data_IF_098303281730
#
_entry.id   IF_098303281730
#
_cell.length_a   1.000
_cell.length_b   1.000
_cell.length_c   1.000
_cell.angle_alpha   90.00
_cell.angle_beta   90.00
_cell.angle_gamma   90.00
#
_symmetry.space_group_name_H-M   'P 1'
#
loop_
_entity.id
_entity.type
_entity.pdbx_description
1 polymer ?
#
# COMPACT_ATOMS: atom_id res chain seq x y z
N UNK A 1 41.86 24.29 -12.74
CA UNK A 1 42.62 23.89 -12.67
C UNK A 1 42.58 22.96 -11.29
N UNK A 2 42.48 22.22 -11.04
CA UNK A 2 43.11 21.53 -10.05
C UNK A 2 42.54 19.86 -9.72
N UNK A 3 43.50 18.99 -9.97
CA UNK A 3 43.25 17.32 -10.22
C UNK A 3 43.12 16.71 -8.63
N UNK A 4 42.11 15.72 -8.95
CA UNK A 4 41.78 15.05 -7.35
C UNK A 4 42.03 13.59 -7.91
N UNK A 5 43.22 12.66 -7.35
CA UNK A 5 43.53 11.51 -7.60
C UNK A 5 42.56 10.73 -7.55
N UNK A 6 42.37 9.26 -8.25
CA UNK A 6 42.12 8.22 -8.29
C UNK A 6 42.64 7.62 -6.84
N UNK A 7 41.93 6.52 -6.31
CA UNK A 7 42.29 5.33 -5.55
C UNK A 7 41.23 4.60 -5.51
N UNK A 8 41.39 3.14 -6.47
CA UNK A 8 40.92 2.09 -6.79
C UNK A 8 41.45 1.18 -6.17
N UNK A 9 40.44 0.60 -4.56
CA UNK A 9 41.14 -0.19 -3.78
C UNK A 9 40.34 -1.87 -4.43
N UNK A 10 40.89 -2.40 -5.31
CA UNK A 10 40.83 -4.13 -5.67
C UNK A 10 41.13 -5.09 -4.39
N UNK A 11 39.72 -5.56 -3.69
CA UNK A 11 39.97 -6.43 -2.77
C UNK A 11 39.47 -7.65 -3.04
N UNK A 12 40.59 -8.21 -3.31
CA UNK A 12 40.71 -10.16 -4.10
C UNK A 12 40.51 -11.03 -2.89
N UNK A 13 39.15 -11.35 -2.36
CA UNK A 13 39.05 -12.30 -1.85
C UNK A 13 38.76 -13.71 -2.40
N UNK A 14 40.17 -14.65 -1.53
CA UNK A 14 40.06 -15.68 -1.97
C UNK A 14 39.24 -16.79 -1.83
N UNK A 15 38.32 -17.28 -2.87
CA UNK A 15 37.71 -18.39 -2.67
C UNK A 15 38.18 -19.79 -2.22
N UNK A 16 37.64 -20.10 -0.76
CA UNK A 16 38.15 -21.62 -0.26
C UNK A 16 37.35 -22.33 -1.14
N UNK A 17 38.14 -23.55 -2.25
CA UNK A 17 37.39 -24.96 -2.76
C UNK A 17 36.82 -25.59 -1.23
N UNK A 18 35.76 -26.22 -1.41
CA UNK A 18 35.12 -27.10 -0.29
C UNK A 18 34.91 -28.21 -1.12
N UNK A 19 35.18 -29.38 -0.93
CA UNK A 19 35.65 -30.57 -1.72
C UNK A 19 34.11 -31.02 -1.61
N UNK A 20 34.33 -31.82 -3.23
CA UNK A 20 32.91 -32.66 -3.96
C UNK A 20 32.49 -33.75 -2.52
N UNK A 21 31.70 -33.55 -1.67
CA UNK A 21 31.08 -35.14 -1.45
C UNK A 21 30.04 -36.18 -2.51
N UNK A 22 30.36 -37.39 -2.56
CA UNK A 22 29.99 -38.34 -3.09
C UNK A 22 28.17 -38.27 -3.20
N UNK A 23 27.78 -38.75 -4.19
CA UNK A 23 26.49 -38.68 -4.99
C UNK A 23 25.37 -40.22 -3.53
N UNK A 24 25.33 -39.99 -2.53
CA UNK A 24 24.25 -40.65 -2.15
C UNK A 24 22.50 -41.28 -2.86
N UNK A 25 22.64 -42.07 -2.67
CA UNK A 25 21.17 -42.43 -4.05
C UNK A 25 20.50 -42.85 -2.45
N UNK A 26 19.57 -41.67 -2.03
CA UNK A 26 18.60 -42.16 -0.99
C UNK A 26 17.26 -41.50 -1.98
N UNK A 27 16.31 -42.18 -2.16
CA UNK A 27 14.47 -42.36 -3.55
C UNK A 27 13.94 -41.29 -2.58
N UNK A 28 13.60 -40.37 -3.42
CA UNK A 28 12.60 -39.37 -3.10
C UNK A 28 11.16 -40.38 -2.61
N UNK A 29 11.02 -40.44 -1.64
CA UNK A 29 9.44 -41.20 -0.79
C UNK A 29 8.63 -39.69 -1.36
N UNK A 30 8.35 -39.06 -2.21
CA UNK A 30 7.66 -37.87 -2.39
C UNK A 30 6.42 -38.88 -1.74
N UNK A 31 5.55 -38.56 -0.46
CA UNK A 31 4.26 -38.04 0.10
C UNK A 31 4.02 -37.05 -0.50
N UNK A 32 3.13 -36.64 -1.34
CA UNK A 32 2.49 -35.64 -1.72
C UNK A 32 1.80 -35.77 -0.46
N UNK A 33 2.31 -34.41 0.33
CA UNK A 33 1.43 -33.92 1.59
C UNK A 33 1.02 -32.73 1.09
N UNK A 34 -0.35 -32.91 0.75
CA UNK A 34 -1.56 -32.14 0.34
C UNK A 34 -1.04 -31.16 1.52
N UNK A 35 -0.62 -29.78 0.21
CA UNK A 35 -0.82 -28.69 1.26
C UNK A 35 -1.81 -28.60 2.24
N UNK A 36 -1.70 -28.22 3.30
CA UNK A 36 -3.15 -27.83 4.23
C UNK A 36 -3.40 -26.16 3.44
N UNK A 37 -4.55 -26.48 3.60
CA UNK A 37 -5.22 -25.14 2.51
C UNK A 37 -6.01 -24.99 4.40
N UNK A 38 -5.80 -23.84 4.86
CA UNK A 38 -6.48 -23.06 5.50
C UNK A 38 -7.47 -21.97 4.65
N UNK A 39 -8.64 -21.93 5.65
CA UNK A 39 -9.91 -21.12 5.55
C UNK A 39 -10.10 -19.88 6.35
N UNK A 40 -10.93 -18.84 6.39
CA UNK A 40 -11.38 -18.34 7.40
C UNK A 40 -12.96 -17.62 6.71
N UNK A 41 -13.44 -17.07 7.56
CA UNK A 41 -14.78 -16.37 6.91
C UNK A 41 -14.45 -14.53 7.43
N UNK A 42 -14.86 -13.67 6.14
CA UNK A 42 -14.81 -12.57 6.17
C UNK A 42 -15.88 -11.71 5.80
N UNK A 43 -16.15 -9.89 5.54
CA UNK A 43 -16.86 -9.41 4.99
C UNK A 43 -16.52 -8.93 4.36
N UNK A 44 -16.77 -8.56 2.64
CA UNK A 44 -16.22 -7.72 1.84
C UNK A 44 -17.35 -7.29 1.44
N UNK A 45 -17.56 -5.93 1.06
CA UNK A 45 -18.77 -5.02 0.73
C UNK A 45 -20.37 -5.50 1.04
N UNK A 46 -20.05 -5.85 3.05
CA UNK A 46 -21.32 -6.62 3.23
C UNK A 46 -22.12 -7.75 2.77
N UNK A 47 -21.47 -8.32 2.32
CA UNK A 47 -21.19 -9.80 2.14
C UNK A 47 -20.38 -10.61 2.56
N UNK A 48 -20.94 -11.89 3.13
CA UNK A 48 -19.99 -12.76 3.70
C UNK A 48 -18.95 -13.39 2.32
N UNK A 49 -17.80 -13.88 2.81
CA UNK A 49 -16.87 -14.64 1.68
C UNK A 49 -15.73 -15.40 2.60
N UNK A 50 -15.41 -16.03 1.70
CA UNK A 50 -14.37 -17.25 2.26
C UNK A 50 -13.22 -16.56 2.04
N UNK A 51 -11.96 -16.63 2.35
CA UNK A 51 -10.69 -16.49 2.00
C UNK A 51 -10.04 -17.81 2.42
N UNK A 52 -9.72 -18.65 1.46
CA UNK A 52 -8.84 -19.95 1.35
C UNK A 52 -7.62 -19.88 0.48
N UNK A 53 -6.40 -20.87 1.03
CA UNK A 53 -5.33 -20.63 0.51
C UNK A 53 -4.44 -21.40 1.66
N UNK A 54 -3.09 -21.66 0.49
CA UNK A 54 -1.93 -22.58 1.50
C UNK A 54 -1.22 -21.86 2.50
N UNK A 55 -1.65 -20.95 3.21
CA UNK A 55 -0.92 -20.02 4.36
C UNK A 55 -1.46 -20.14 5.70
N UNK A 56 -1.56 -19.71 6.86
CA UNK A 56 -2.34 -20.59 7.89
C UNK A 56 -3.38 -19.55 8.25
N UNK A 57 -4.34 -19.86 9.18
CA UNK A 57 -5.29 -19.12 9.65
C UNK A 57 -5.06 -17.44 9.78
N UNK A 58 -3.73 -17.42 10.58
CA UNK A 58 -3.55 -16.04 11.59
C UNK A 58 -2.59 -15.31 10.01
N UNK A 59 -2.30 -16.08 9.02
CA UNK A 59 -1.85 -15.08 8.06
C UNK A 59 -2.58 -14.61 6.72
N UNK A 60 -3.67 -15.15 6.86
CA UNK A 60 -5.12 -14.99 6.06
C UNK A 60 -5.76 -13.81 6.82
N UNK A 61 -5.80 -13.73 7.98
CA UNK A 61 -6.47 -12.87 9.16
C UNK A 61 -5.75 -11.61 8.21
N UNK A 62 -4.57 -11.55 8.77
CA UNK A 62 -3.37 -10.45 8.62
C UNK A 62 -3.83 -9.75 7.05
N UNK A 63 -3.66 -10.74 5.85
CA UNK A 63 -3.92 -10.48 4.53
C UNK A 63 -5.15 -9.25 4.33
N UNK A 64 -6.36 -10.22 4.72
CA UNK A 64 -7.40 -9.71 4.80
C UNK A 64 -7.43 -8.34 5.55
N UNK A 65 -6.83 -8.28 6.94
CA UNK A 65 -6.79 -6.89 7.55
C UNK A 65 -6.34 -5.45 6.73
N UNK A 66 -4.93 -6.12 5.44
CA UNK A 66 -4.63 -4.87 4.79
C UNK A 66 -5.47 -4.93 3.70
N UNK A 67 -6.14 -5.62 3.34
CA UNK A 67 -6.70 -5.57 1.55
C UNK A 67 -7.25 -4.09 1.37
N UNK A 68 -7.19 -3.82 0.04
CA UNK A 68 -7.90 -2.31 -0.35
C UNK A 68 -9.08 -1.33 0.20
N UNK A 69 -10.05 -3.15 0.42
CA UNK A 69 -11.05 -3.06 1.39
C UNK A 69 -11.66 -2.46 2.50
N UNK A 70 -9.96 -2.77 2.99
CA UNK A 70 -10.15 -2.73 4.79
C UNK A 70 -9.11 -1.42 5.19
N UNK A 71 -8.38 -1.32 4.26
CA UNK A 71 -7.89 0.21 4.55
C UNK A 71 -8.07 1.19 3.44
N UNK A 72 -8.53 2.24 4.54
CA UNK A 72 -9.33 3.60 3.69
C UNK A 72 -9.62 3.59 2.59
N UNK A 73 -11.22 3.29 2.98
CA UNK A 73 -11.54 3.10 1.29
C UNK A 73 -11.78 4.01 0.63
N UNK A 74 -11.28 3.96 -0.78
CA UNK A 74 -11.29 4.89 -1.77
C UNK A 74 -12.53 6.17 -2.11
N UNK A 75 -12.51 7.34 -0.75
CA UNK A 75 -13.27 8.77 -0.99
C UNK A 75 -12.79 9.55 -1.90
N UNK A 76 -13.49 9.77 -2.98
CA UNK A 76 -12.63 10.79 -3.77
C UNK A 76 -13.23 12.08 -3.10
N UNK A 77 -13.46 12.08 -1.68
CA UNK A 77 -13.57 13.10 -0.98
C UNK A 77 -12.18 13.74 -0.40
N UNK A 78 -11.83 14.68 -0.21
CA UNK A 78 -10.78 15.30 1.13
C UNK A 78 -10.33 14.61 1.81
N UNK A 79 -9.42 13.66 1.99
CA UNK A 79 -9.22 12.57 2.67
C UNK A 79 -9.20 13.67 4.38
N UNK A 80 -9.32 12.90 5.08
CA UNK A 80 -9.62 13.66 6.37
C UNK A 80 -8.28 12.55 7.37
N UNK A 81 -7.39 13.29 8.45
CA UNK A 81 -6.54 12.88 8.68
C UNK A 81 -6.60 11.68 10.29
N UNK A 82 -7.78 11.38 10.34
CA UNK A 82 -7.72 10.61 11.13
C UNK A 82 -7.98 9.22 11.00
N UNK A 83 -8.83 9.03 10.15
CA UNK A 83 -8.63 7.45 9.42
C UNK A 83 -7.57 7.07 8.74
N UNK A 84 -6.70 7.84 8.09
CA UNK A 84 -5.38 7.30 7.91
C UNK A 84 -4.63 7.00 8.74
N UNK A 85 -4.25 7.93 9.89
CA UNK A 85 -3.85 7.25 10.91
C UNK A 85 -3.75 6.35 11.59
N UNK A 86 -5.77 5.94 11.95
CA UNK A 86 -5.88 4.53 12.44
C UNK A 86 -5.42 3.61 11.09
N UNK A 87 -5.43 3.82 9.47
CA UNK A 87 -4.85 3.07 8.46
C UNK A 87 -3.22 3.05 8.69
N UNK A 88 -2.63 3.81 8.65
CA UNK A 88 -1.11 3.91 9.01
C UNK A 88 -0.87 2.96 10.25
N UNK A 89 -1.59 2.97 11.60
CA UNK A 89 -1.32 1.96 13.04
C UNK A 89 -1.55 0.93 12.75
N UNK A 90 -2.35 0.52 11.63
CA UNK A 90 -3.38 -0.92 11.15
C UNK A 90 -1.77 -1.63 10.76
N UNK A 91 -1.44 -1.07 9.42
CA UNK A 91 -0.78 -1.48 8.78
C UNK A 91 0.90 -1.83 9.09
N UNK A 92 1.23 -1.15 9.83
CA UNK A 92 2.17 -1.22 10.94
C UNK A 92 2.40 -2.39 12.10
N UNK A 93 1.26 -2.63 12.55
CA UNK A 93 1.39 -3.45 13.55
C UNK A 93 0.51 -5.05 12.91
N UNK A 94 0.48 -5.25 11.86
CA UNK A 94 0.26 -6.27 10.95
C UNK A 94 1.39 -7.44 11.55
N UNK A 95 1.98 -8.23 12.22
CA UNK A 95 3.02 -9.50 12.25
C UNK A 95 2.80 -9.85 11.88
N UNK A 96 2.10 -11.34 11.12
CA UNK A 96 2.25 -12.12 10.67
C UNK A 96 1.41 -12.15 8.84
N UNK A 97 2.24 -10.74 8.33
CA UNK A 97 2.01 -10.59 6.95
C UNK A 97 3.07 -11.16 5.75
N UNK A 98 2.56 -12.19 4.92
CA UNK A 98 3.58 -12.88 4.29
C UNK A 98 4.86 -12.43 3.56
N UNK A 99 5.55 -12.27 3.26
CA UNK A 99 6.83 -11.94 2.55
C UNK A 99 6.41 -11.05 1.14
N UNK A 100 5.51 -11.85 0.48
CA UNK A 100 5.06 -11.84 -0.62
C UNK A 100 4.41 -9.86 -0.96
N UNK A 101 3.96 -9.74 0.15
CA UNK A 101 3.30 -8.43 0.75
C UNK A 101 3.67 -7.15 1.13
N UNK A 102 5.77 -7.43 1.61
CA UNK A 102 6.18 -6.48 1.59
C UNK A 102 6.33 -5.15 0.59
N UNK A 103 6.39 -5.31 -0.58
CA UNK A 103 6.22 -4.51 -1.41
C UNK A 103 4.75 -3.68 -1.47
N UNK A 104 3.70 -4.55 -1.32
CA UNK A 104 2.60 -3.72 -1.29
C UNK A 104 2.45 -3.25 -0.46
N UNK A 105 2.65 -3.56 1.06
CA UNK A 105 2.65 -2.50 2.57
C UNK A 105 3.67 -1.44 2.46
N UNK A 106 4.88 -1.32 1.28
CA UNK A 106 5.50 -0.21 1.76
C UNK A 106 5.16 0.51 0.42
N UNK A 107 4.52 0.60 -0.28
CA UNK A 107 3.91 1.45 -1.33
C UNK A 107 2.76 1.85 -0.58
N UNK A 108 1.81 1.55 -0.42
CA UNK A 108 0.31 1.77 0.50
C UNK A 108 1.05 2.77 2.10
N UNK A 109 1.46 2.42 2.87
CA UNK A 109 2.38 3.14 3.36
C UNK A 109 2.62 4.51 3.10
N UNK A 110 3.62 4.45 2.24
CA UNK A 110 4.04 5.62 1.31
C UNK A 110 2.91 6.47 0.97
N UNK A 111 1.91 6.06 0.07
CA UNK A 111 0.77 5.98 -0.04
C UNK A 111 0.02 7.09 0.99
N UNK A 112 -0.08 7.17 2.03
CA UNK A 112 -1.39 7.19 2.85
C UNK A 112 -0.16 8.04 4.30
N UNK A 113 1.06 7.86 3.98
CA UNK A 113 1.80 9.08 4.59
C UNK A 113 1.66 9.86 3.68
N UNK A 114 1.69 10.29 2.69
CA UNK A 114 1.20 11.03 1.56
C UNK A 114 0.08 11.82 1.77
N UNK A 115 -1.05 11.51 1.72
CA UNK A 115 -2.51 11.72 2.26
C UNK A 115 -2.50 12.46 3.19
N UNK A 116 -1.73 11.66 4.79
CA UNK A 116 -1.77 12.95 5.90
C UNK A 116 -0.97 14.13 5.69
N UNK A 117 0.01 14.09 4.97
CA UNK A 117 0.96 14.61 4.67
C UNK A 117 0.21 16.45 4.49
N UNK A 118 -0.59 15.71 2.75
CA UNK A 118 -1.08 16.86 2.30
C UNK A 118 -2.98 17.09 3.38
N UNK A 119 -3.44 16.50 3.74
CA UNK A 119 -4.61 17.03 4.90
C UNK A 119 -3.65 17.45 5.92
N UNK A 120 -2.75 17.08 6.84
CA UNK A 120 -2.11 18.38 7.85
C UNK A 120 -1.84 19.11 7.18
N UNK A 121 -1.17 19.51 6.29
CA UNK A 121 -0.65 20.87 5.45
C UNK A 121 -1.72 21.93 4.82
N UNK A 122 -2.95 21.20 4.50
CA UNK A 122 -3.55 21.64 3.88
C UNK A 122 -4.61 22.43 5.22
N UNK A 123 -5.19 21.27 6.16
CA UNK A 123 -5.31 22.12 7.37
C UNK A 123 -4.45 23.51 7.62
N UNK A 124 -3.67 23.44 8.33
CA UNK A 124 -2.60 24.85 8.31
C UNK A 124 -2.71 25.45 7.40
N UNK A 125 -3.13 25.13 6.10
CA UNK A 125 -2.80 26.60 4.77
C UNK A 125 -4.22 26.96 5.09
N UNK A 126 -5.26 26.64 5.65
CA UNK A 126 -6.81 26.61 5.26
C UNK A 126 -6.77 27.99 6.86
N UNK A 127 -6.27 27.75 8.19
CA UNK A 127 -6.68 28.61 8.78
C UNK A 127 -4.68 29.67 8.73
N UNK A 128 -3.92 29.39 8.28
CA UNK A 128 -3.09 30.52 8.38
C UNK A 128 -3.05 31.06 7.00
N UNK A 129 -4.01 30.76 5.54
CA UNK A 129 -3.96 31.61 4.11
C UNK A 129 -2.33 31.37 3.87
N UNK A 130 -2.42 30.33 4.22
CA UNK A 130 -0.30 30.10 3.48
C UNK A 130 -0.26 28.82 2.72
N UNK A 131 0.71 29.21 1.87
CA UNK A 131 0.53 27.64 0.95
C UNK A 131 1.75 27.01 1.68
N UNK A 132 2.82 27.57 2.23
CA UNK A 132 4.08 27.10 2.98
C UNK A 132 4.43 25.98 3.32
N UNK A 133 2.90 25.65 4.64
CA UNK A 133 2.96 24.35 5.43
C UNK A 133 2.67 23.44 4.10
N UNK A 134 1.36 23.35 3.15
CA UNK A 134 1.35 22.30 2.73
C UNK A 134 2.42 21.74 2.01
N UNK A 135 2.69 22.92 0.63
CA UNK A 135 4.24 22.52 0.31
C UNK A 135 5.39 21.57 0.62
N UNK A 136 5.65 22.16 2.28
CA UNK A 136 6.86 21.84 3.16
C UNK A 136 6.63 19.88 3.24
N UNK A 137 5.19 19.84 3.55
CA UNK A 137 4.86 18.56 4.12
C UNK A 137 4.44 17.77 3.04
N UNK A 138 3.86 18.08 1.81
CA UNK A 138 3.47 16.98 1.02
C UNK A 138 4.48 16.76 0.07
N UNK A 139 5.59 17.89 -0.35
CA UNK A 139 6.96 17.48 -1.03
C UNK A 139 7.97 16.65 -1.31
N UNK A 140 8.25 15.81 -0.04
CA UNK A 140 8.93 14.51 0.09
C UNK A 140 8.05 13.28 -0.79
N UNK A 141 6.41 13.43 -0.93
CA UNK A 141 5.88 12.38 -1.28
C UNK A 141 5.17 12.56 -2.74
N UNK A 142 5.55 14.14 -3.15
CA UNK A 142 5.72 14.29 -4.80
C UNK A 142 6.69 13.49 -5.79
N UNK A 143 6.30 12.86 -6.50
CA UNK A 143 6.62 12.15 -7.76
C UNK A 143 5.87 13.05 -8.68
N UNK A 144 6.61 12.47 -10.32
CA UNK A 144 6.16 12.69 -11.56
C UNK A 144 6.14 14.09 -12.12
N UNK A 145 5.26 14.72 -13.03
CA UNK A 145 5.49 15.68 -14.06
C UNK A 145 4.75 16.72 -13.62
N UNK A 146 3.33 16.45 -13.01
CA UNK A 146 2.93 17.48 -12.53
C UNK A 146 2.83 18.57 -11.41
N UNK A 147 4.53 18.20 -10.85
CA UNK A 147 4.42 19.05 -9.65
C UNK A 147 4.40 20.02 -9.80
N UNK A 148 5.00 20.94 -10.94
CA UNK A 148 5.20 21.80 -11.19
C UNK A 148 3.75 22.75 -11.11
N UNK A 149 2.85 21.91 -11.51
CA UNK A 149 1.27 22.15 -11.44
C UNK A 149 0.63 22.81 -9.97
N UNK A 150 0.68 21.34 -9.15
CA UNK A 150 0.51 21.37 -8.06
C UNK A 150 0.70 22.93 -7.12
N UNK A 151 2.20 23.03 -7.21
CA UNK A 151 3.14 23.88 -6.27
C UNK A 151 2.45 24.70 -6.89
N UNK A 152 1.83 25.50 -8.42
CA UNK A 152 1.40 26.84 -8.98
C UNK A 152 0.15 26.86 -8.29
N UNK A 153 -0.60 25.62 -8.17
CA UNK A 153 -2.03 25.68 -7.59
C UNK A 153 -2.10 26.01 -6.32
N UNK A 154 -1.11 25.47 -5.44
CA UNK A 154 -0.90 25.77 -3.78
C UNK A 154 -0.95 27.32 -3.68
N UNK A 155 0.26 27.85 -4.90
CA UNK A 155 0.15 29.42 -4.54
C UNK A 155 -0.64 30.41 -4.88
N UNK A 156 -1.42 29.92 -5.42
CA UNK A 156 -3.02 30.88 -5.66
C UNK A 156 -3.64 31.01 -4.01
N UNK A 157 -3.33 29.90 -3.38
CA UNK A 157 -3.82 30.21 -1.85
C UNK A 157 -3.45 31.46 -0.94
N UNK A 158 -1.69 31.56 -1.49
CA UNK A 158 -1.55 33.25 -0.88
C UNK A 158 -2.01 34.36 -1.53
N UNK A 159 -2.08 34.28 -2.70
CA UNK A 159 -2.43 35.33 -3.85
C UNK A 159 -3.79 35.88 -3.30
N UNK A 160 -4.72 34.70 -3.23
CA UNK A 160 -6.50 34.55 -2.76
C UNK A 160 -6.43 34.66 -1.07
N UNK A 161 -5.96 34.68 -0.51
CA UNK A 161 -5.64 34.42 1.09
C UNK A 161 -6.85 33.98 1.79
N UNK A 162 -7.54 32.87 1.02
CA UNK A 162 -8.46 32.02 1.45
C UNK A 162 -7.82 30.66 0.30
N UNK A 163 -8.52 29.87 1.31
CA UNK A 163 -8.75 28.36 0.59
C UNK A 163 -10.23 28.25 0.78
N UNK A 164 -10.60 28.12 -0.68
CA UNK A 164 -12.21 27.53 -0.82
C UNK A 164 -11.90 26.18 -1.38
N UNK A 165 -13.67 25.17 -1.16
CA UNK A 165 -13.56 24.32 -1.59
C UNK A 165 -13.00 23.77 -3.12
N UNK A 166 -13.22 24.60 -3.94
CA UNK A 166 -13.11 24.08 -5.44
C UNK A 166 -11.68 24.02 -5.51
N UNK A 167 -10.51 25.18 -4.92
CA UNK A 167 -9.34 25.60 -5.00
C UNK A 167 -8.80 24.03 -4.63
N UNK A 168 -9.45 23.68 -2.91
CA UNK A 168 -8.75 22.53 -2.27
C UNK A 168 -9.35 21.20 -2.97
N UNK A 169 -10.33 20.96 -3.72
CA UNK A 169 -10.92 19.89 -4.87
C UNK A 169 -9.55 20.06 -6.05
N UNK A 170 -9.00 20.93 -6.44
CA UNK A 170 -8.27 20.90 -7.84
C UNK A 170 -7.10 20.32 -6.86
N UNK A 171 -6.53 20.81 -6.02
CA UNK A 171 -5.13 20.62 -5.59
C UNK A 171 -5.26 19.21 -4.90
N UNK A 172 -6.41 18.44 -4.36
CA UNK A 172 -6.59 17.00 -4.05
C UNK A 172 -6.01 15.96 -5.74
N UNK A 173 -7.15 17.11 -6.55
CA UNK A 173 -7.31 16.10 -7.80
C UNK A 173 -5.55 15.71 -8.01
N UNK A 174 -4.86 17.01 -8.72
CA UNK A 174 -3.52 17.36 -9.13
C UNK A 174 -2.43 15.96 -8.27
N UNK A 175 -2.69 16.43 -7.01
CA UNK A 175 -2.01 15.10 -5.86
C UNK A 175 -2.33 14.19 -5.81
N UNK A 176 -3.41 13.46 -6.43
CA UNK A 176 -3.61 11.91 -6.43
C UNK A 176 -2.47 11.58 -7.55
N UNK A 177 -2.74 12.49 -8.79
CA UNK A 177 -1.75 12.45 -10.26
C UNK A 177 -0.36 12.30 -9.47
N UNK A 178 0.19 12.51 -8.56
CA UNK A 178 1.60 13.15 -8.30
C UNK A 178 2.04 12.61 -6.85
N UNK A 179 1.78 11.64 -6.16
CA UNK A 179 1.83 10.86 -5.02
C UNK A 179 2.40 9.02 -5.59
N UNK A 180 2.35 8.38 -4.25
CA UNK A 180 2.19 6.91 -5.01
C UNK A 180 1.20 6.42 -5.43
N UNK A 181 1.04 5.73 -6.15
CA UNK A 181 0.00 4.93 -7.08
C UNK A 181 -1.00 3.96 -6.62
N UNK A 182 -1.93 3.95 -6.29
CA UNK A 182 -2.54 3.04 -5.50
C UNK A 182 -2.28 1.56 -5.76
N UNK A 183 -1.80 0.73 -4.84
CA UNK A 183 -0.92 -0.54 -4.91
C UNK A 183 -1.84 -1.45 -5.23
N UNK A 184 -3.34 -1.13 -4.83
CA UNK A 184 -4.50 -2.32 -5.39
C UNK A 184 -4.12 -3.38 -6.39
N UNK A 185 -3.58 -3.29 -7.43
CA UNK A 185 -2.88 -4.13 -8.49
C UNK A 185 -2.16 -5.56 -8.11
N UNK A 186 -0.54 -4.47 -7.14
CA UNK A 186 0.26 -5.30 -6.22
C UNK A 186 -0.55 -6.85 -4.99
N UNK A 187 -1.59 -6.25 -4.84
CA UNK A 187 -2.32 -6.89 -3.73
C UNK A 187 -2.80 -8.21 -4.56
N UNK A 188 -3.51 -7.45 -5.21
CA UNK A 188 -4.34 -8.84 -6.14
C UNK A 188 -3.54 -9.65 -7.03
N UNK A 189 -2.43 -9.27 -7.89
CA UNK A 189 -1.11 -10.15 -8.35
C UNK A 189 -0.54 -10.98 -7.07
N UNK A 190 -0.26 -10.73 -5.99
CA UNK A 190 0.09 -11.60 -5.19
C UNK A 190 -0.68 -12.34 -4.23
N UNK A 191 -1.80 -11.52 -4.10
CA UNK A 191 -2.70 -13.31 -3.89
C UNK A 191 -2.89 -14.38 -4.56
N UNK A 192 -3.15 -13.80 -5.81
CA UNK A 192 -3.21 -14.98 -6.96
C UNK A 192 -1.91 -15.51 -7.24
N UNK A 193 -0.44 -15.28 -7.08
CA UNK A 193 0.47 -16.10 -6.67
C UNK A 193 0.76 -16.94 -5.86
N UNK A 194 0.09 -16.57 -4.85
CA UNK A 194 -0.03 -17.30 -3.56
C UNK A 194 -1.30 -18.14 -3.59
N UNK A 195 -1.66 -18.47 -4.39
CA UNK A 195 -3.19 -19.11 -4.40
C UNK A 195 -4.17 -18.76 -3.36
N UNK A 196 -4.50 -17.80 -3.25
CA UNK A 196 -4.97 -17.59 -2.31
C UNK A 196 -6.53 -16.75 -3.05
N UNK A 197 -7.44 -17.10 -2.28
CA UNK A 197 -8.82 -17.13 -3.41
C UNK A 197 -9.98 -16.28 -2.02
N UNK A 198 -10.96 -15.45 -2.79
CA UNK A 198 -11.76 -14.75 -2.20
C UNK A 198 -13.13 -15.74 -2.55
N UNK A 199 -13.92 -16.49 -2.04
CA UNK A 199 -15.30 -16.68 -2.57
C UNK A 199 -15.98 -15.91 -1.89
N UNK A 200 -17.20 -15.02 -2.56
CA UNK A 200 -18.51 -14.14 -1.63
C UNK A 200 -19.73 -15.52 -1.96
N UNK A 201 -20.33 -15.75 -0.82
CA UNK A 201 -21.66 -16.39 -0.69
C UNK A 201 -23.00 -15.24 -0.94
N UNK A 202 -23.33 -15.31 -2.14
CA UNK A 202 -24.68 -14.58 -2.38
C UNK A 202 -25.94 -15.49 -2.06
N UNK A 203 -26.61 -15.07 -0.87
CA UNK A 203 -27.90 -16.03 -0.51
C UNK A 203 -28.60 -15.20 -1.73
N UNK A 204 -29.54 -16.21 -2.76
CA UNK A 204 -30.83 -16.22 -3.22
C UNK A 204 -31.90 -16.08 -2.04
N UNK A 205 -31.87 -15.16 -1.52
CA UNK A 205 -33.00 -15.30 -0.05
C UNK A 205 -34.14 -14.69 -1.03
N UNK A 206 -35.27 -15.36 -1.97
CA UNK A 206 -36.33 -15.55 -1.59
C UNK A 206 -37.42 -14.83 -2.32
N UNK A 207 -37.36 -15.00 -3.66
CA UNK A 207 -38.47 -14.28 -4.42
C UNK A 207 -39.70 -15.79 -3.99
N UNK A 208 -40.74 -15.17 -2.78
CA UNK A 208 -41.51 -15.80 -2.68
C UNK A 208 -42.42 -15.23 -2.90
N UNK A 209 -43.26 -15.58 -4.65
CA UNK A 209 -44.63 -15.59 -5.09
C UNK A 209 -45.81 -15.47 -4.29
N UNK A 210 -46.52 -14.73 -3.04
CA UNK A 210 -47.19 -14.94 -2.31
C UNK A 210 -48.38 -14.35 -3.13
N UNK A 211 -49.07 -15.59 -3.63
CA UNK A 211 -50.67 -15.27 -4.30
C UNK A 211 -51.85 -14.99 -3.24
#
# INVERSE_FOLDING_TARGET
MKTVQLAAALIFVLCPLVSFGAPGTGAPGQANSAAKTSEITVTLFGQPCYLSGPVSTSALKSIHSISPEQIYPSSDALPSSEPIRRSLEKLKNVSDLPSGFERYRDRLTRRLQGFLAFSDGLSVAKKTARSENLLKQAKPFLQGKRIKEFETLAGKIDSSKKLDSDLAGQLFEVFLDIIEPDPEETFHRTIQKMNIHYTCVFSEDGESDSE
#
